data_IF_258231110088
#
_entry.id   IF_258231110088
#
_cell.length_a   1.000
_cell.length_b   1.000
_cell.length_c   1.000
_cell.angle_alpha   90.00
_cell.angle_beta   90.00
_cell.angle_gamma   90.00
#
_symmetry.space_group_name_H-M   'P 1'
#
loop_
_entity.id
_entity.type
_entity.pdbx_description
1 polymer ?
#
# COMPACT_ATOMS: atom_id res chain seq x y z
N UNK A 1 -30.16 -23.24 -4.81
CA UNK A 1 -30.57 -22.35 -5.37
C UNK A 1 -30.53 -20.95 -4.92
N UNK A 2 -30.90 -20.11 -5.65
CA UNK A 2 -30.20 -18.68 -6.24
C UNK A 2 -31.46 -17.65 -5.22
N UNK A 3 -30.80 -16.68 -4.37
CA UNK A 3 -32.01 -15.77 -3.52
C UNK A 3 -31.87 -14.50 -4.36
N UNK A 4 -32.93 -13.61 -4.16
CA UNK A 4 -32.94 -12.27 -4.90
C UNK A 4 -32.22 -11.25 -3.57
N UNK A 5 -31.35 -10.73 -3.38
CA UNK A 5 -31.31 -9.75 -3.12
C UNK A 5 -31.54 -8.13 -2.80
N UNK A 6 -31.68 -7.54 -4.51
CA UNK A 6 -32.12 -6.74 -5.01
C UNK A 6 -32.95 -5.56 -4.40
N UNK A 7 -34.31 -5.91 -3.81
CA UNK A 7 -35.37 -5.65 -2.63
C UNK A 7 -35.09 -5.26 -1.68
N UNK A 8 -33.72 -5.74 -0.96
CA UNK A 8 -33.34 -4.98 0.31
C UNK A 8 -32.18 -3.86 -0.14
N UNK A 9 -31.52 -3.76 -1.17
CA UNK A 9 -30.88 -2.90 -1.74
C UNK A 9 -31.51 -1.88 -2.21
N UNK A 10 -32.81 -2.03 -3.26
CA UNK A 10 -33.73 -0.61 -2.96
C UNK A 10 -34.04 -0.13 -1.67
N UNK A 11 -34.54 -0.74 -0.94
CA UNK A 11 -34.75 -0.05 0.36
C UNK A 11 -33.76 0.77 0.98
N UNK A 12 -32.83 0.49 0.85
CA UNK A 12 -31.60 1.22 1.15
C UNK A 12 -31.27 2.59 0.00
N UNK A 13 -32.42 2.77 -0.51
CA UNK A 13 -32.23 3.94 -1.75
C UNK A 13 -31.57 3.72 -2.51
N UNK A 14 -31.03 2.58 -3.23
CA UNK A 14 -29.70 2.29 -4.67
C UNK A 14 -31.12 2.20 -5.42
N UNK A 15 -30.75 3.01 -6.95
CA UNK A 15 -31.83 3.24 -7.90
C UNK A 15 -31.92 1.75 -8.53
N UNK A 16 -33.26 1.41 -8.58
CA UNK A 16 -33.20 -0.04 -9.38
C UNK A 16 -32.67 -0.16 -10.36
N UNK A 17 -32.93 0.75 -11.30
CA UNK A 17 -32.93 0.77 -12.90
C UNK A 17 -31.03 1.15 -13.48
N UNK A 18 -29.97 1.11 -12.46
CA UNK A 18 -28.84 1.67 -12.78
C UNK A 18 -28.06 0.65 -12.74
N UNK A 19 -26.64 0.18 -13.49
CA UNK A 19 -26.22 -0.76 -13.78
C UNK A 19 -25.53 -1.11 -12.54
N UNK A 20 -25.01 -2.55 -11.91
CA UNK A 20 -24.33 -2.66 -11.21
C UNK A 20 -22.84 -2.99 -11.70
N UNK A 21 -22.09 -1.87 -11.74
CA UNK A 21 -20.65 -1.76 -11.91
C UNK A 21 -19.83 -2.56 -11.42
N UNK A 22 -20.04 -2.89 -9.99
CA UNK A 22 -19.00 -3.99 -9.25
C UNK A 22 -19.50 -4.93 -8.25
N UNK A 23 -19.53 -5.77 -7.77
CA UNK A 23 -20.27 -6.58 -7.07
C UNK A 23 -18.30 -7.29 -6.02
N UNK A 24 -18.16 -6.92 -4.74
CA UNK A 24 -17.47 -7.70 -4.17
C UNK A 24 -17.34 -8.22 -2.59
N UNK A 25 -17.18 -9.24 -2.68
CA UNK A 25 -16.94 -9.95 -1.66
C UNK A 25 -15.57 -9.76 -0.34
N UNK A 26 -16.29 -9.39 0.75
CA UNK A 26 -15.06 -9.17 1.77
C UNK A 26 -14.14 -11.01 2.02
N UNK A 27 -12.59 -10.35 1.85
CA UNK A 27 -11.62 -11.26 2.05
C UNK A 27 -11.70 -11.37 3.73
N UNK A 28 -12.50 -10.68 4.39
CA UNK A 28 -11.92 -10.99 5.70
C UNK A 28 -13.27 -11.11 6.65
N UNK A 29 -14.52 -11.78 5.76
CA UNK A 29 -15.81 -11.66 7.08
C UNK A 29 -16.91 -12.30 5.96
N UNK A 30 -17.14 -13.12 6.15
CA UNK A 30 -18.61 -13.89 5.70
C UNK A 30 -19.54 -13.08 5.57
N UNK A 31 -20.40 -13.19 4.62
CA UNK A 31 -21.83 -11.85 5.13
C UNK A 31 -21.37 -10.79 4.46
N UNK A 32 -20.12 -10.39 4.51
CA UNK A 32 -19.62 -8.85 4.11
C UNK A 32 -19.48 -8.91 2.65
N UNK A 33 -19.91 -8.35 1.79
CA UNK A 33 -20.08 -7.84 0.99
C UNK A 33 -20.29 -6.27 0.22
N UNK A 34 -20.14 -5.76 -1.13
CA UNK A 34 -20.08 -4.45 -0.92
C UNK A 34 -20.57 -4.37 -3.18
N UNK A 35 -21.81 -3.64 -3.17
CA UNK A 35 -22.03 -2.99 -4.63
C UNK A 35 -21.66 -1.57 -4.99
N UNK A 36 -21.39 -1.39 -5.49
CA UNK A 36 -21.37 -0.26 -6.99
C UNK A 36 -22.26 0.06 -8.07
N UNK A 37 -23.50 0.86 -8.14
CA UNK A 37 -24.29 1.51 -9.66
C UNK A 37 -23.22 2.54 -9.91
N UNK A 38 -23.78 2.46 -11.37
CA UNK A 38 -23.23 3.52 -12.44
C UNK A 38 -23.89 4.27 -12.51
N UNK A 39 -24.80 5.50 -12.75
CA UNK A 39 -25.46 6.02 -13.37
C UNK A 39 -24.53 6.80 -14.99
N UNK A 40 -23.88 6.41 -14.90
CA UNK A 40 -23.05 7.19 -16.22
C UNK A 40 -24.14 6.92 -17.32
N UNK A 41 -24.84 6.38 -18.00
CA UNK A 41 -25.62 6.05 -18.91
C UNK A 41 -26.63 6.94 -18.99
N UNK A 42 -27.01 7.31 -18.16
CA UNK A 42 -28.29 7.85 -17.80
C UNK A 42 -28.23 9.35 -16.88
N UNK A 43 -27.09 10.11 -17.53
CA UNK A 43 -26.35 11.29 -16.43
C UNK A 43 -26.66 11.43 -15.27
N UNK A 44 -26.84 10.01 -14.41
CA UNK A 44 -26.48 10.83 -13.08
C UNK A 44 -25.35 9.99 -12.42
N UNK A 45 -24.85 11.46 -12.10
CA UNK A 45 -23.10 11.48 -11.56
C UNK A 45 -23.20 11.08 -10.12
N UNK A 46 -24.29 10.90 -9.49
CA UNK A 46 -24.38 10.25 -7.71
C UNK A 46 -23.20 9.61 -7.53
N UNK A 47 -22.44 9.36 -6.76
CA UNK A 47 -22.01 7.87 -6.54
C UNK A 47 -22.41 6.70 -5.36
N UNK A 48 -22.87 6.04 -6.15
CA UNK A 48 -23.51 4.86 -5.25
C UNK A 48 -22.43 3.73 -5.09
N UNK A 49 -22.95 3.67 -3.82
CA UNK A 49 -21.58 2.17 -3.44
C UNK A 49 -22.45 2.02 -1.91
N UNK A 50 -22.56 0.47 -1.55
CA UNK A 50 -23.14 -0.14 -0.92
C UNK A 50 -22.73 -0.97 0.03
N UNK A 51 -22.85 -1.25 1.32
CA UNK A 51 -22.02 -2.29 2.05
C UNK A 51 -23.34 -3.14 2.87
N UNK A 52 -23.16 -4.43 2.97
CA UNK A 52 -23.61 -5.40 3.96
C UNK A 52 -22.56 -5.94 4.73
N UNK A 53 -23.54 -6.81 5.71
CA UNK A 53 -23.02 -7.59 6.63
C UNK A 53 -23.18 -8.91 7.09
N UNK A 54 -24.72 -9.11 6.57
CA UNK A 54 -25.67 -10.20 6.64
C UNK A 54 -26.09 -11.20 5.43
N UNK A 55 -25.36 -11.38 4.72
CA UNK A 55 -25.23 -11.77 3.12
C UNK A 55 -26.40 -11.48 2.18
N UNK A 56 -26.42 -10.40 2.27
CA UNK A 56 -27.62 -9.22 1.31
C UNK A 56 -28.97 -8.93 1.89
N UNK A 57 -28.90 -9.33 3.18
CA UNK A 57 -30.47 -9.04 4.15
C UNK A 57 -30.83 -7.58 3.91
N UNK A 58 -29.53 -6.40 4.67
CA UNK A 58 -29.69 -5.43 4.71
C UNK A 58 -28.25 -4.65 3.81
N UNK A 59 -28.77 -3.51 3.57
CA UNK A 59 -27.52 -3.03 2.82
C UNK A 59 -27.73 -1.27 3.31
N UNK A 60 -26.45 -0.78 3.44
CA UNK A 60 -25.68 0.43 4.28
C UNK A 60 -25.59 1.02 3.45
N UNK A 61 -25.53 2.47 2.65
CA UNK A 61 -25.07 3.49 2.09
C UNK A 61 -23.68 3.79 2.55
N UNK A 62 -22.58 3.75 1.51
CA UNK A 62 -21.22 4.08 2.22
C UNK A 62 -20.15 5.16 1.31
N UNK A 63 -21.05 5.98 1.07
CA UNK A 63 -20.65 7.05 -0.34
C UNK A 63 -20.26 8.16 0.12
N UNK A 64 -20.47 8.53 1.41
CA UNK A 64 -19.40 10.08 2.07
C UNK A 64 -18.74 10.43 1.72
N UNK A 65 -17.83 11.22 1.23
CA UNK A 65 -16.96 12.07 0.87
C UNK A 65 -16.67 11.89 -0.85
N UNK A 66 -17.35 10.86 -1.72
CA UNK A 66 -17.11 10.86 -3.19
C UNK A 66 -17.88 11.98 -3.50
N UNK A 67 -17.09 12.43 -4.23
CA UNK A 67 -17.93 13.28 -5.17
C UNK A 67 -18.68 12.43 -6.04
N UNK A 68 -19.62 13.82 -6.92
CA UNK A 68 -20.14 13.43 -8.06
C UNK A 68 -19.78 12.64 -9.33
N UNK A 69 -19.15 11.36 -9.12
CA UNK A 69 -18.87 10.85 -10.10
C UNK A 69 -18.98 9.31 -9.90
N UNK A 70 -19.55 8.41 -11.06
CA UNK A 70 -20.13 7.10 -10.58
C UNK A 70 -18.76 6.39 -9.93
N UNK A 71 -19.19 5.57 -9.68
CA UNK A 71 -18.28 4.56 -9.36
C UNK A 71 -18.46 3.46 -9.92
N UNK A 72 -16.74 3.20 -10.34
CA UNK A 72 -16.53 1.70 -11.83
C UNK A 72 -16.12 0.54 -11.42
N UNK A 73 -15.29 1.03 -9.84
CA UNK A 73 -14.54 -0.18 -9.47
C UNK A 73 -14.43 -0.24 -8.21
N UNK A 74 -14.73 -0.97 -6.87
CA UNK A 74 -14.04 -1.21 -5.71
C UNK A 74 -12.84 -2.33 -4.99
N UNK A 75 -12.04 -2.29 -4.60
CA UNK A 75 -11.21 -3.44 -3.97
C UNK A 75 -11.13 -3.17 -2.31
N UNK A 76 -11.11 -4.08 -1.64
CA UNK A 76 -10.72 -4.05 -0.33
C UNK A 76 -9.27 -5.17 -0.49
N UNK A 77 -8.81 -4.42 0.76
CA UNK A 77 -7.38 -4.58 1.19
C UNK A 77 -7.34 -6.13 2.07
N UNK A 78 -6.36 -6.65 1.69
CA UNK A 78 -6.31 -8.19 2.07
C UNK A 78 -6.11 -8.50 3.53
N UNK A 79 -5.38 -7.19 4.11
CA UNK A 79 -4.70 -7.32 5.22
C UNK A 79 -5.29 -6.65 6.16
N UNK A 80 -6.16 -5.33 5.92
CA UNK A 80 -6.93 -4.65 6.61
C UNK A 80 -8.68 -4.68 6.42
N UNK A 81 -9.10 -4.74 7.27
CA UNK A 81 -10.47 -4.53 6.66
C UNK A 81 -10.96 -3.17 6.90
N UNK A 82 -10.85 -2.40 7.24
CA UNK A 82 -11.24 -1.15 7.34
C UNK A 82 -10.38 -0.05 5.66
N UNK A 83 -9.48 -1.18 5.13
CA UNK A 83 -9.07 -0.14 4.29
C UNK A 83 -9.68 -0.70 2.80
N UNK A 84 -10.14 0.52 2.23
CA UNK A 84 -11.15 0.56 1.11
C UNK A 84 -10.40 1.22 0.06
N UNK A 85 -10.41 1.02 -1.65
CA UNK A 85 -10.27 1.71 -2.56
C UNK A 85 -11.57 1.60 -3.51
N UNK A 86 -11.70 2.85 -4.13
CA UNK A 86 -12.75 2.95 -5.08
C UNK A 86 -12.53 4.09 -6.04
N UNK A 87 -12.47 3.20 -7.84
CA UNK A 87 -12.25 3.54 -8.83
C UNK A 87 -13.60 4.20 -9.47
N UNK A 88 -13.67 5.30 -9.66
CA UNK A 88 -14.18 6.58 -9.70
C UNK A 88 -14.24 7.28 -11.32
N UNK A 89 -15.31 7.97 -12.17
CA UNK A 89 -14.77 8.78 -13.31
C UNK A 89 -13.63 9.80 -13.14
N UNK A 90 -13.92 10.34 -11.88
CA UNK A 90 -13.02 11.38 -11.53
C UNK A 90 -11.57 10.93 -10.94
N UNK A 91 -10.99 9.85 -10.22
CA UNK A 91 -10.12 9.16 -10.33
C UNK A 91 -10.25 8.59 -9.23
N UNK A 92 -9.34 8.37 -8.39
CA UNK A 92 -8.99 6.88 -7.49
C UNK A 92 -9.59 7.41 -5.79
N UNK A 93 -10.16 7.03 -4.88
CA UNK A 93 -10.55 6.98 -3.70
C UNK A 93 -9.70 6.34 -2.33
N UNK A 94 -9.76 6.41 -1.43
CA UNK A 94 -9.43 5.67 -0.18
C UNK A 94 -10.26 5.92 0.55
N UNK A 95 -10.80 4.72 1.69
CA UNK A 95 -11.05 5.20 3.00
C UNK A 95 -10.42 4.19 3.87
N UNK A 96 -10.49 4.65 5.40
CA UNK A 96 -9.72 3.98 5.84
C UNK A 96 -10.65 3.45 7.11
N UNK A 97 -11.59 3.17 7.24
CA UNK A 97 -12.67 2.99 7.72
C UNK A 97 -14.48 2.22 7.56
N UNK A 98 -13.76 1.31 6.74
CA UNK A 98 -14.79 0.46 5.83
C UNK A 98 -15.94 1.05 4.79
N UNK A 99 -15.55 2.60 4.73
CA UNK A 99 -15.87 3.33 3.65
C UNK A 99 -17.10 4.08 4.21
N UNK A 100 -17.16 4.70 5.15
CA UNK A 100 -17.70 5.52 6.07
C UNK A 100 -17.45 6.66 5.74
N UNK A 101 -16.25 7.00 5.22
CA UNK A 101 -15.60 8.33 4.55
C UNK A 101 -14.74 7.37 3.92
N UNK A 102 -14.50 8.57 2.42
CA UNK A 102 -13.53 8.68 1.51
C UNK A 102 -13.13 10.04 1.36
N UNK A 103 -11.33 9.99 1.07
CA UNK A 103 -10.68 10.97 0.29
C UNK A 103 -10.01 10.58 -0.32
N UNK A 104 -10.02 11.56 -1.12
CA UNK A 104 -8.89 11.68 -3.20
C UNK A 104 -7.39 10.94 -2.80
N UNK A 105 -7.42 9.88 -3.18
CA UNK A 105 -6.54 9.50 -3.40
C UNK A 105 -5.60 9.20 -5.17
N UNK A 106 -4.77 10.65 -5.30
CA UNK A 106 -4.30 10.90 -6.60
C UNK A 106 -2.93 11.56 -6.49
N UNK A 107 -2.23 11.01 -5.48
CA UNK A 107 -0.54 11.52 -5.83
C UNK A 107 0.13 11.02 -6.79
N UNK A 108 0.24 12.92 -7.69
CA UNK A 108 0.36 13.07 -9.25
C UNK A 108 -0.25 11.87 -10.28
N UNK A 109 -0.90 11.02 -9.82
CA UNK A 109 -2.50 10.74 -10.85
C UNK A 109 -3.58 11.53 -11.05
N UNK A 110 -3.64 11.69 -12.43
CA UNK A 110 -4.39 13.03 -13.33
C UNK A 110 -6.29 12.31 -13.01
N UNK A 111 -7.09 13.54 -12.68
CA UNK A 111 -8.25 12.97 -12.05
C UNK A 111 -9.09 12.15 -13.48
N UNK A 112 -8.89 10.78 -13.33
CA UNK A 112 -9.22 10.02 -14.75
C UNK A 112 -10.32 9.67 -14.18
N UNK A 113 -10.75 8.34 -15.18
CA UNK A 113 -11.66 7.65 -14.74
C UNK A 113 -11.10 5.94 -14.89
N UNK A 114 -11.16 5.75 -13.36
CA UNK A 114 -10.37 4.02 -13.10
C UNK A 114 -11.63 2.55 -13.55
N UNK A 115 -10.80 2.13 -14.45
CA UNK A 115 -11.60 0.79 -14.39
C UNK A 115 -11.51 -0.10 -13.96
N UNK A 116 -10.50 -0.53 -13.48
CA UNK A 116 -10.45 -1.88 -12.28
C UNK A 116 -9.22 -1.26 -11.27
N UNK A 117 -9.35 -2.30 -10.31
CA UNK A 117 -8.07 -2.51 -9.09
C UNK A 117 -7.57 -3.58 -9.20
N UNK A 118 -6.17 -4.10 -8.98
CA UNK A 118 -5.80 -5.51 -7.91
C UNK A 118 -4.56 -4.65 -7.00
N UNK A 119 -4.72 -5.21 -6.16
CA UNK A 119 -3.68 -5.64 -4.83
C UNK A 119 -3.22 -6.55 -5.16
N UNK A 120 -1.75 -6.81 -5.11
CA UNK A 120 -0.46 -7.75 -5.10
C UNK A 120 -0.68 -8.14 -3.57
N UNK A 121 -0.66 -9.27 -3.47
CA UNK A 121 -0.79 -9.48 -1.82
C UNK A 121 0.60 -9.63 -1.16
N UNK A 122 1.61 -9.99 -1.54
CA UNK A 122 2.80 -9.85 -1.57
C UNK A 122 3.43 -8.82 -1.20
N UNK A 123 3.96 -8.13 -1.90
CA UNK A 123 4.56 -6.91 -2.33
C UNK A 123 3.42 -5.62 -1.45
N UNK A 124 2.01 -5.65 -1.78
CA UNK A 124 1.14 -4.76 -1.05
C UNK A 124 1.12 -3.18 -1.53
N UNK A 125 1.31 -3.94 -3.07
CA UNK A 125 0.93 -2.55 -4.57
C UNK A 125 -0.34 -2.65 -4.79
N UNK A 126 -0.51 -1.39 -4.81
CA UNK A 126 -2.26 -1.48 -5.77
C UNK A 126 -1.64 -0.95 -7.27
N UNK A 127 -2.60 -1.77 -8.20
CA UNK A 127 -2.29 -1.62 -9.55
C UNK A 127 -3.45 -0.95 -9.84
N UNK A 128 -3.51 0.12 -10.60
CA UNK A 128 -4.93 0.89 -11.00
C UNK A 128 -4.73 0.98 -12.62
N UNK A 129 -5.79 0.51 -13.01
CA UNK A 129 -6.51 0.75 -14.82
C UNK A 129 -7.24 1.78 -15.22
N UNK A 130 -6.33 2.65 -15.64
CA UNK A 130 -7.22 3.61 -16.14
C UNK A 130 -7.60 4.00 -17.83
N UNK A 131 -8.81 4.90 -17.84
CA UNK A 131 -9.15 4.96 -19.08
C UNK A 131 -8.62 6.36 -19.51
N UNK A 132 -7.43 5.35 -20.44
CA UNK A 132 -6.46 6.73 -21.49
C UNK A 132 -5.38 6.75 -21.01
N UNK A 133 -5.12 6.60 -19.43
CA UNK A 133 -3.77 7.18 -19.13
C UNK A 133 -2.44 5.95 -18.96
N UNK A 134 -3.14 4.53 -19.01
CA UNK A 134 -1.99 3.63 -18.77
C UNK A 134 -2.84 3.31 -17.59
N UNK A 135 -1.17 2.43 -16.74
CA UNK A 135 -1.30 1.86 -15.24
C UNK A 135 -0.47 2.41 -14.67
N UNK A 136 -1.07 2.77 -12.98
CA UNK A 136 -0.56 3.41 -12.48
C UNK A 136 -0.06 2.32 -11.25
N UNK A 137 0.90 2.29 -10.30
CA UNK A 137 1.18 1.27 -9.30
C UNK A 137 1.53 2.08 -8.43
N UNK A 138 1.19 1.82 -6.82
CA UNK A 138 1.47 2.34 -5.23
C UNK A 138 1.58 1.82 -4.48
N UNK A 139 2.81 1.75 -3.62
CA UNK A 139 2.73 1.01 -2.69
C UNK A 139 1.91 1.63 -1.47
N UNK A 140 1.29 0.42 -1.20
CA UNK A 140 -0.18 0.47 -0.03
C UNK A 140 0.28 0.15 1.59
N UNK A 141 1.38 -0.66 1.20
CA UNK A 141 2.27 -1.20 2.63
C UNK A 141 2.00 -0.38 3.67
N UNK A 142 2.87 0.68 3.90
CA UNK A 142 2.40 1.82 5.20
C UNK A 142 0.58 2.02 5.67
N UNK A 143 -0.71 1.84 4.74
CA UNK A 143 -1.67 1.97 4.47
C UNK A 143 -2.39 0.98 5.14
N UNK A 144 -1.97 0.07 5.02
CA UNK A 144 -2.48 -1.26 5.77
C UNK A 144 -1.96 -0.97 7.23
N UNK A 145 -1.59 -0.05 7.89
CA UNK A 145 -1.44 0.18 9.42
C UNK A 145 -2.24 1.39 9.45
N UNK A 146 -2.43 2.38 8.63
CA UNK A 146 -3.04 3.72 8.74
C UNK A 146 -4.84 3.22 9.21
N UNK A 147 -5.06 3.86 10.61
CA UNK A 147 -6.29 4.17 10.62
C UNK A 147 -6.39 5.39 11.17
N UNK A 148 -7.76 5.48 11.90
CA UNK A 148 -7.97 6.86 12.25
C UNK A 148 -7.57 6.87 13.54
N UNK A 149 -7.31 6.61 14.53
CA UNK A 149 -6.43 6.11 15.91
C UNK A 149 -4.40 6.29 15.59
N UNK A 150 -4.38 6.27 14.21
CA UNK A 150 -2.85 6.44 13.58
C UNK A 150 -2.70 8.48 13.23
N UNK A 151 -4.00 8.47 12.72
CA UNK A 151 -4.17 10.07 12.79
C UNK A 151 -3.76 10.89 13.56
N UNK A 152 -4.60 10.45 14.80
CA UNK A 152 -4.99 11.21 15.65
C UNK A 152 -3.93 11.56 16.35
N UNK A 153 -2.63 10.77 16.67
CA UNK A 153 -1.28 10.76 16.98
C UNK A 153 -0.57 11.70 16.54
N UNK A 154 0.93 12.18 17.08
CA UNK A 154 1.77 13.20 17.02
C UNK A 154 2.36 12.36 15.68
N UNK A 155 3.33 11.47 16.13
CA UNK A 155 3.79 10.49 14.73
C UNK A 155 3.72 8.59 14.83
N UNK A 156 4.21 8.66 14.08
CA UNK A 156 3.41 7.10 13.67
C UNK A 156 4.93 6.27 12.93
N UNK A 157 5.45 5.29 13.51
CA UNK A 157 6.61 4.78 12.53
C UNK A 157 6.18 3.59 12.02
N UNK A 158 6.05 3.33 11.03
CA UNK A 158 5.32 1.82 10.08
C UNK A 158 6.17 0.87 10.39
N UNK A 159 5.88 -0.21 10.34
CA UNK A 159 6.66 -1.58 9.92
C UNK A 159 7.29 -1.81 8.90
N UNK A 160 8.46 -1.69 8.92
CA UNK A 160 9.41 -1.77 7.68
C UNK A 160 8.97 -2.96 6.46
N UNK A 161 8.32 -2.88 5.77
CA UNK A 161 8.54 -4.11 4.52
C UNK A 161 10.01 -4.82 4.56
N UNK A 162 9.87 -6.20 4.55
CA UNK A 162 11.09 -7.09 4.24
C UNK A 162 11.74 -6.33 2.70
N UNK A 163 13.45 -6.10 2.94
CA UNK A 163 14.40 -5.73 2.41
C UNK A 163 14.86 -6.82 1.68
N UNK A 164 15.07 -7.02 0.29
CA UNK A 164 16.34 -7.80 0.09
C UNK A 164 17.70 -6.99 -0.65
N UNK A 165 18.92 -7.62 -0.63
CA UNK A 165 19.95 -7.06 -0.96
C UNK A 165 20.02 -7.80 -2.23
N UNK A 166 19.83 -6.47 -3.10
CA UNK A 166 19.44 -7.32 -4.72
C UNK A 166 21.49 -7.08 -4.59
N UNK A 167 21.75 -8.29 -5.61
CA UNK A 167 22.81 -8.25 -6.66
C UNK A 167 22.31 -8.17 -7.82
N UNK A 168 22.94 -7.07 -8.84
CA UNK A 168 22.39 -6.18 -10.45
C UNK A 168 24.10 -7.04 -10.70
N UNK A 169 23.65 -8.69 -11.25
CA UNK A 169 24.54 -8.94 -12.48
C UNK A 169 25.13 -8.11 -13.45
N UNK A 170 26.34 -7.53 -13.41
CA UNK A 170 26.46 -6.67 -14.27
C UNK A 170 26.76 -7.31 -15.90
N UNK A 171 25.37 -7.59 -16.40
CA UNK A 171 25.76 -8.58 -17.83
C UNK A 171 25.60 -7.55 -19.04
N UNK A 172 26.66 -7.67 -19.93
CA UNK A 172 26.98 -6.81 -20.66
C UNK A 172 27.17 -4.61 -20.67
N UNK A 173 27.17 -4.22 -21.58
CA UNK A 173 27.77 -2.80 -21.27
C UNK A 173 26.23 -2.21 -22.20
N UNK A 174 25.20 -2.16 -21.45
CA UNK A 174 24.14 -1.66 -21.91
C UNK A 174 24.31 -0.10 -21.88
N UNK A 175 24.89 0.54 -21.83
CA UNK A 175 26.02 2.33 -21.96
C UNK A 175 26.13 2.33 -23.38
N UNK A 176 26.17 1.58 -24.29
CA UNK A 176 26.50 1.37 -25.53
C UNK A 176 25.32 1.68 -26.08
N UNK A 177 24.07 1.65 -26.24
CA UNK A 177 22.97 2.06 -26.95
C UNK A 177 22.64 2.93 -26.78
N UNK A 178 22.98 4.08 -26.61
CA UNK A 178 22.39 5.38 -26.55
C UNK A 178 21.17 5.60 -25.82
N UNK A 179 19.94 6.32 -26.26
CA UNK A 179 18.73 6.47 -26.08
C UNK A 179 17.71 5.15 -26.62
N UNK A 180 18.17 4.36 -27.18
CA UNK A 180 17.33 3.22 -27.77
C UNK A 180 17.11 2.61 -26.67
N UNK A 181 17.49 2.56 -25.39
CA UNK A 181 17.49 1.36 -24.09
C UNK A 181 16.52 2.25 -23.53
N UNK A 182 14.83 1.69 -23.64
CA UNK A 182 13.80 1.80 -22.69
C UNK A 182 14.01 1.50 -21.60
N UNK A 183 14.45 2.33 -20.50
CA UNK A 183 14.97 1.67 -18.64
C UNK A 183 14.08 2.37 -18.10
N UNK A 184 12.71 1.57 -17.09
CA UNK A 184 12.47 2.39 -15.71
C UNK A 184 13.55 1.99 -14.89
N UNK A 185 13.10 2.70 -13.47
CA UNK A 185 13.94 2.70 -12.46
C UNK A 185 13.33 1.10 -12.01
N UNK A 186 14.41 0.75 -11.58
CA UNK A 186 13.86 -0.53 -10.80
C UNK A 186 13.78 0.16 -9.30
N UNK A 187 12.57 -0.63 -8.05
CA UNK A 187 13.08 -0.45 -7.16
C UNK A 187 14.01 -0.06 -6.14
N UNK A 188 14.56 0.97 -5.35
CA UNK A 188 15.37 0.77 -4.89
C UNK A 188 15.73 -0.08 -4.17
N UNK A 189 17.27 -0.29 -3.90
CA UNK A 189 18.14 -1.01 -3.23
C UNK A 189 18.07 -0.95 -1.64
N UNK A 190 17.20 -0.59 -1.01
CA UNK A 190 16.59 0.15 -0.06
C UNK A 190 15.91 -0.38 1.09
N UNK A 191 16.16 -0.46 2.69
CA UNK A 191 15.06 -0.47 3.13
C UNK A 191 14.05 0.53 3.46
N UNK A 192 12.77 0.73 3.29
CA UNK A 192 12.04 1.51 2.75
C UNK A 192 11.22 1.60 3.91
N UNK A 193 11.26 2.94 4.82
CA UNK A 193 10.93 3.76 6.00
C UNK A 193 9.58 4.85 5.30
N UNK A 194 8.64 3.89 6.64
CA UNK A 194 7.64 4.91 6.41
C UNK A 194 7.53 5.50 7.90
N UNK A 195 6.98 6.75 7.75
CA UNK A 195 6.57 7.18 9.32
C UNK A 195 5.27 8.48 8.49
N UNK A 196 4.41 8.70 9.66
CA UNK A 196 3.45 9.78 9.30
C UNK A 196 3.98 10.87 10.38
N UNK A 197 3.75 12.08 10.64
CA UNK A 197 4.01 13.15 11.46
C UNK A 197 2.63 13.93 10.85
N UNK A 198 1.95 14.10 12.32
CA UNK A 198 0.46 14.95 12.46
C UNK A 198 0.94 16.79 12.01
N UNK A 199 1.75 16.56 12.20
CA UNK A 199 2.43 18.32 11.80
C UNK A 199 3.84 18.41 11.34
N UNK A 200 4.31 20.12 11.28
CA UNK A 200 5.46 19.84 10.43
C UNK A 200 6.22 19.73 11.64
N UNK A 201 7.34 19.07 11.98
CA UNK A 201 8.44 19.35 12.65
C UNK A 201 9.23 20.42 13.00
N UNK A 202 9.33 20.80 13.97
CA UNK A 202 10.31 21.76 14.33
C UNK A 202 11.77 21.65 14.09
N UNK A 203 11.84 20.39 14.76
CA UNK A 203 13.04 19.75 14.93
C UNK A 203 13.41 18.94 13.47
N UNK A 204 14.99 18.34 13.91
CA UNK A 204 15.22 17.53 12.86
C UNK A 204 14.80 16.35 12.94
N UNK A 205 14.04 15.76 12.16
CA UNK A 205 13.45 14.08 12.13
C UNK A 205 14.79 13.23 11.96
N UNK A 206 15.66 12.18 12.83
CA UNK A 206 16.21 11.28 12.60
C UNK A 206 15.64 10.31 12.45
N UNK A 207 16.65 9.40 11.94
CA UNK A 207 16.30 7.72 11.71
C UNK A 207 17.95 6.71 12.18
N UNK A 208 17.70 6.43 12.70
CA UNK A 208 18.63 5.95 13.48
C UNK A 208 18.63 4.17 13.17
N UNK A 209 19.37 3.49 12.65
CA UNK A 209 19.63 1.70 12.47
C UNK A 209 20.81 1.13 13.60
N UNK A 210 20.03 0.20 14.37
CA UNK A 210 20.11 -0.49 15.25
C UNK A 210 20.60 -2.23 14.68
N UNK A 211 21.87 -2.89 15.07
CA UNK A 211 21.72 -4.30 15.01
C UNK A 211 20.73 -4.74 16.88
N UNK A 212 20.47 -6.26 16.78
CA UNK A 212 19.68 -6.62 17.85
C UNK A 212 20.57 -6.19 19.11
N UNK A 213 21.58 -6.00 19.39
CA UNK A 213 22.54 -5.60 20.40
C UNK A 213 22.88 -4.49 20.89
N UNK A 214 21.70 -3.51 20.03
CA UNK A 214 21.97 -1.69 20.17
C UNK A 214 23.32 -0.97 19.74
N UNK A 215 24.08 -1.54 19.04
CA UNK A 215 25.09 -0.90 18.14
C UNK A 215 24.46 -0.48 17.05
N UNK A 216 24.97 1.11 17.65
CA UNK A 216 24.57 2.21 16.28
C UNK A 216 24.95 1.78 14.85
N UNK A 217 24.38 1.74 13.56
CA UNK A 217 24.88 1.15 12.57
C UNK A 217 25.19 2.19 11.05
N UNK A 218 23.79 3.31 11.74
CA UNK A 218 23.49 4.24 10.47
C UNK A 218 22.58 5.45 11.17
N UNK A 219 22.85 6.69 10.84
CA UNK A 219 21.57 7.52 11.40
C UNK A 219 21.79 8.31 9.90
N UNK A 220 20.28 8.34 9.76
CA UNK A 220 19.94 9.30 8.99
C UNK A 220 18.83 10.89 8.83
N UNK A 221 18.96 11.67 8.14
CA UNK A 221 18.33 12.91 8.56
C UNK A 221 17.11 12.54 7.51
N UNK A 222 15.80 12.55 8.18
CA UNK A 222 14.75 12.70 7.68
C UNK A 222 13.69 13.88 7.26
N UNK A 223 13.00 13.92 6.40
CA UNK A 223 11.98 14.97 6.03
C UNK A 223 11.09 14.75 7.19
N UNK A 224 10.72 16.52 8.00
CA UNK A 224 9.74 17.06 9.26
C UNK A 224 8.39 17.46 8.46
N UNK A 225 7.66 16.80 7.15
CA UNK A 225 6.42 17.37 6.79
C UNK A 225 5.47 16.73 7.25
N UNK A 226 4.24 17.52 7.66
CA UNK A 226 3.33 17.22 7.59
C UNK A 226 2.79 15.96 6.77
N UNK A 227 2.06 15.36 7.63
CA UNK A 227 1.59 13.57 6.89
C UNK A 227 2.49 12.61 6.33
N UNK A 228 2.32 11.84 5.29
CA UNK A 228 2.93 10.51 5.04
C UNK A 228 4.13 10.85 4.52
N UNK A 229 5.57 10.49 5.49
CA UNK A 229 6.99 10.78 4.70
C UNK A 229 7.52 9.26 4.48
N UNK A 230 8.57 9.71 3.75
CA UNK A 230 9.34 7.78 3.20
C UNK A 230 10.77 8.73 3.33
N UNK A 231 11.71 7.55 3.80
CA UNK A 231 12.62 7.59 3.63
C UNK A 231 13.71 6.21 3.71
N UNK A 232 14.64 5.75 2.53
CA UNK A 232 15.70 4.80 1.96
C UNK A 232 16.75 4.82 2.84
N UNK A 233 16.89 3.47 3.74
CA UNK A 233 18.67 3.25 3.91
C UNK A 233 18.91 1.73 3.53
N UNK A 234 20.12 2.40 2.51
CA UNK A 234 21.09 1.20 1.45
C UNK A 234 21.61 0.67 2.33
N UNK A 235 20.92 0.05 3.95
CA UNK A 235 21.49 -1.40 3.89
C UNK A 235 22.96 -1.58 4.21
N UNK A 236 23.47 -0.05 4.65
CA UNK A 236 25.34 0.05 5.03
C UNK A 236 25.60 0.69 6.46
N UNK A 237 26.55 0.45 6.65
CA UNK A 237 27.17 0.60 7.98
C UNK A 237 27.56 2.49 7.84
N UNK A 238 27.28 3.46 8.87
CA UNK A 238 28.18 4.66 8.48
C UNK A 238 29.62 4.32 8.11
N UNK A 239 30.31 5.06 6.94
CA UNK A 239 31.18 5.38 6.64
C UNK A 239 32.22 6.41 6.30
N UNK A 240 33.44 6.60 6.81
CA UNK A 240 34.60 7.75 6.77
C UNK A 240 34.36 7.89 5.85
N UNK A 241 33.67 9.35 4.88
CA UNK A 241 33.67 9.59 3.62
C UNK A 241 33.49 9.33 2.34
N UNK A 242 33.25 7.71 2.55
CA UNK A 242 32.85 6.84 1.83
C UNK A 242 31.37 5.50 1.97
N UNK A 243 30.48 5.26 1.22
CA UNK A 243 29.58 4.00 1.85
C UNK A 243 30.43 3.39 2.45
N UNK A 244 30.10 2.62 3.81
CA UNK A 244 30.57 2.00 4.37
C UNK A 244 30.17 0.60 4.01
N UNK A 245 30.56 -0.42 4.51
CA UNK A 245 29.70 -2.00 4.33
C UNK A 245 28.60 -2.30 4.23
N UNK A 246 28.24 -3.25 3.64
CA UNK A 246 26.77 -3.92 3.72
C UNK A 246 26.37 -4.60 5.29
N UNK A 247 25.23 -4.16 5.73
CA UNK A 247 25.08 -4.98 7.13
C UNK A 247 25.13 -6.35 6.18
N UNK A 248 24.72 -7.81 7.40
CA UNK A 248 24.38 -8.96 7.00
C UNK A 248 22.91 -8.98 6.66
N UNK A 249 22.26 -9.86 6.30
CA UNK A 249 20.97 -10.60 6.31
C UNK A 249 20.89 -10.60 7.71
N UNK A 250 19.37 -10.25 8.13
CA UNK A 250 19.01 -10.14 9.51
C UNK A 250 18.11 -9.40 9.63
N UNK A 251 17.90 -9.52 11.33
CA UNK A 251 16.89 -8.38 11.88
C UNK A 251 17.65 -6.88 12.63
N UNK A 252 17.05 -5.93 12.40
CA UNK A 252 17.58 -4.43 12.64
C UNK A 252 16.72 -3.90 13.00
N UNK A 253 17.01 -3.00 14.13
CA UNK A 253 16.09 -2.04 14.90
C UNK A 253 16.20 -1.12 14.13
N UNK A 254 15.05 0.08 13.50
CA UNK A 254 14.55 1.19 13.26
C UNK A 254 14.30 2.03 14.03
N UNK A 255 14.77 2.77 14.41
CA UNK A 255 14.28 3.74 15.62
C UNK A 255 14.28 5.55 14.94
N UNK A 256 12.66 5.97 15.22
CA UNK A 256 12.40 7.50 14.95
C UNK A 256 12.85 8.14 16.01
N UNK A 257 13.40 9.63 16.03
CA UNK A 257 13.51 10.42 16.84
C UNK A 257 12.59 11.35 16.53
N UNK A 258 11.53 11.97 17.33
CA UNK A 258 10.97 13.22 16.21
C UNK A 258 10.09 13.87 17.55
N UNK A 259 9.93 15.05 18.23
CA UNK A 259 9.51 15.87 18.85
C UNK A 259 9.72 14.84 20.10
N UNK A 260 10.68 14.69 20.71
CA UNK A 260 11.06 14.09 21.78
C UNK A 260 10.79 12.75 22.21
N UNK A 261 9.83 12.32 21.02
CA UNK A 261 8.98 10.95 20.87
C UNK A 261 10.19 10.31 20.16
N UNK A 262 10.43 8.91 20.61
CA UNK A 262 10.94 7.54 20.36
C UNK A 262 10.21 6.35 20.24
N UNK A 263 10.09 6.26 18.81
CA UNK A 263 9.14 4.94 18.37
C UNK A 263 10.39 3.82 17.74
N UNK A 264 10.56 2.58 18.05
CA UNK A 264 10.80 1.46 17.12
C UNK A 264 10.37 0.51 16.54
N UNK A 265 10.61 0.38 15.72
CA UNK A 265 10.72 -1.04 15.10
C UNK A 265 11.69 -1.98 14.41
N UNK A 266 10.92 -2.93 13.62
CA UNK A 266 12.04 -4.37 13.00
C UNK A 266 12.15 -3.96 11.65
N UNK A 267 13.41 -3.73 11.34
CA UNK A 267 13.38 -4.69 9.61
C UNK A 267 14.24 -5.48 9.44
N UNK A 268 13.72 -6.68 8.75
CA UNK A 268 13.70 -7.53 8.59
C UNK A 268 15.05 -7.47 6.89
N UNK A 269 16.29 -7.91 6.96
CA UNK A 269 16.73 -7.72 5.60
C UNK A 269 16.93 -8.88 5.10
N UNK A 270 16.77 -9.90 4.34
CA UNK A 270 16.23 -11.46 3.93
C UNK A 270 17.50 -11.44 2.96
N UNK A 271 18.17 -12.79 2.70
CA UNK A 271 19.31 -13.48 2.68
C UNK A 271 18.43 -13.28 0.72
N UNK A 272 19.68 -13.45 0.00
CA UNK A 272 20.11 -12.95 -1.62
C UNK A 272 19.15 -14.30 -1.88
N UNK A 273 18.24 -14.05 -3.03
CA UNK A 273 18.12 -15.21 -3.76
C UNK A 273 18.55 -15.23 -4.59
N UNK A 274 19.50 -16.44 -5.20
CA UNK A 274 20.10 -16.54 -6.63
C UNK A 274 19.24 -17.85 -6.85
N UNK A 275 18.92 -17.19 -8.53
CA UNK A 275 18.61 -18.48 -9.18
C UNK A 275 19.89 -19.28 -9.54
N UNK A 276 19.20 -20.76 -9.12
CA UNK A 276 20.26 -21.81 -9.63
C UNK A 276 19.62 -22.41 -10.52
N UNK A 277 20.11 -22.25 -12.09
CA UNK A 277 19.92 -22.99 -13.28
C UNK A 277 21.27 -23.70 -13.55
N UNK A 278 20.85 -25.09 -12.84
CA UNK A 278 22.08 -26.02 -13.14
C UNK A 278 21.76 -27.63 -12.28
N UNK A 279 22.72 -28.64 -12.38
CA UNK A 279 21.99 -29.81 -12.23
C UNK A 279 22.13 -30.18 -10.47
N UNK A 280 22.81 -28.89 -9.48
CA UNK A 280 23.03 -28.91 -8.18
C UNK A 280 21.68 -28.34 -7.34
N UNK A 281 20.67 -29.23 -6.85
CA UNK A 281 19.96 -28.76 -5.75
C UNK A 281 20.16 -27.94 -4.84
N UNK A 282 19.84 -26.63 -4.35
CA UNK A 282 20.19 -25.77 -4.04
C UNK A 282 19.40 -26.64 -2.63
N UNK A 283 19.60 -26.94 -1.70
CA UNK A 283 19.08 -27.23 -0.22
C UNK A 283 19.06 -26.20 0.26
N UNK A 284 17.43 -25.79 0.39
CA UNK A 284 16.47 -25.27 0.92
C UNK A 284 16.47 -25.62 2.40
N UNK A 285 17.50 -24.95 3.10
CA UNK A 285 17.64 -25.66 4.42
C UNK A 285 15.92 -24.85 5.18
N UNK A 286 15.49 -25.76 5.99
CA UNK A 286 13.67 -25.62 6.61
C UNK A 286 14.10 -24.31 7.17
N UNK A 287 14.57 -23.57 7.54
CA UNK A 287 14.62 -22.15 8.47
C UNK A 287 13.71 -21.37 7.42
N UNK A 288 13.88 -21.11 6.14
CA UNK A 288 12.95 -20.30 5.35
C UNK A 288 11.54 -20.63 5.32
N UNK A 289 11.07 -21.78 6.25
CA UNK A 289 9.49 -22.20 6.28
C UNK A 289 9.02 -21.59 7.40
N UNK A 290 9.51 -21.26 8.31
CA UNK A 290 9.23 -21.03 9.74
C UNK A 290 8.71 -20.12 10.02
N UNK A 291 8.62 -18.87 9.51
CA UNK A 291 7.87 -17.93 9.52
C UNK A 291 6.57 -17.84 9.61
N UNK A 292 5.75 -18.70 9.10
CA UNK A 292 4.10 -18.48 10.00
C UNK A 292 3.73 -19.45 11.33
N UNK A 293 3.55 -18.85 12.18
CA UNK A 293 2.96 -18.94 13.67
C UNK A 293 3.65 -18.57 14.92
N UNK A 294 3.44 -17.41 15.37
CA UNK A 294 2.75 -16.70 16.46
C UNK A 294 2.34 -15.33 16.67
#
# INVERSE_FOLDING_TARGET
>A
SWTDCTPALAKAEAPAQLWVSRVLASPHQPGTAFVAKSGFRTDDFKPYLFKTTDYGRTWTPISTGLTDSPVNVMIQDLRNADLLFAGTDNGLFISLDQGQSWQPFQNNMPGVKVTDLAIQPREADLVVGTYGRGIWITNIWPLQELNPQVLVGEAYLFSPRPAIQKQYPVFGNYHLTGDSHLFTPNEPDEVVIYYYLREEAKEKVKISFYDLERNLLAELSAQGKAGLNRVGWDMRKEGQGRPGPRVEPGYYLVVLEVAGQKLEQKALIRKRLSWSIGPQPVVLTTVDRQEKVN
#
